data_IF_997603564545
#
_entry.id   IF_997603564545
#
_cell.length_a   1.000
_cell.length_b   1.000
_cell.length_c   1.000
_cell.angle_alpha   90.00
_cell.angle_beta   90.00
_cell.angle_gamma   90.00
#
_symmetry.space_group_name_H-M   'P 1'
#
loop_
_entity.id
_entity.type
_entity.pdbx_description
1 polymer ?
#
# COMPACT_ATOMS: atom_id res chain seq x y z
N UNK A 1 -9.30 7.44 -14.23
CA UNK A 1 -9.37 6.77 -13.45
C UNK A 1 -8.48 5.65 -13.10
N UNK A 2 -7.99 5.98 -12.05
CA UNK A 2 -6.60 5.02 -11.39
C UNK A 2 -6.44 3.46 -11.82
N UNK A 3 -5.76 3.27 -12.87
CA UNK A 3 -5.57 2.05 -13.12
C UNK A 3 -4.51 1.50 -12.09
N UNK A 4 -4.24 0.05 -12.05
CA UNK A 4 -3.77 -0.75 -10.65
C UNK A 4 -3.59 -2.07 -11.47
N UNK A 5 -1.74 -2.30 -11.74
CA UNK A 5 -2.05 -4.33 -12.21
C UNK A 5 -2.06 -5.12 -11.29
N UNK A 6 -2.68 -5.99 -10.95
CA UNK A 6 -2.95 -7.13 -10.28
C UNK A 6 -1.72 -7.99 -10.61
N UNK A 7 -1.29 -7.81 -9.22
CA UNK A 7 0.16 -8.58 -9.25
C UNK A 7 -0.49 -10.21 -9.43
N UNK A 8 -1.26 -10.57 -8.64
CA UNK A 8 -1.81 -12.27 -9.27
C UNK A 8 -2.82 -12.43 -9.88
N UNK A 9 -3.13 -11.38 -11.40
CA UNK A 9 -3.90 -12.08 -12.22
C UNK A 9 -3.56 -11.10 -13.35
N UNK A 10 -2.46 -10.20 -13.10
CA UNK A 10 -2.01 -10.19 -13.97
C UNK A 10 -2.76 -8.84 -14.78
N UNK A 11 -4.21 -9.15 -14.34
CA UNK A 11 -5.10 -8.09 -15.44
C UNK A 11 -4.54 -6.30 -14.83
N UNK A 12 -4.39 -5.63 -15.57
CA UNK A 12 -4.46 -3.80 -15.57
C UNK A 12 -5.92 -3.07 -15.27
N UNK A 13 -6.46 -3.17 -13.50
CA UNK A 13 -7.73 -3.18 -13.43
C UNK A 13 -7.87 -1.69 -13.24
N UNK A 14 -9.38 -1.29 -13.31
CA UNK A 14 -9.97 0.48 -13.19
C UNK A 14 -10.14 0.13 -11.50
N UNK A 15 -9.86 1.74 -10.98
CA UNK A 15 -10.29 2.20 -9.55
C UNK A 15 -11.77 1.07 -9.27
N UNK A 16 -12.84 1.25 -10.10
CA UNK A 16 -13.78 0.87 -10.14
C UNK A 16 -13.97 -0.80 -9.65
N UNK A 17 -12.99 -1.34 -10.44
CA UNK A 17 -12.69 -2.56 -9.58
C UNK A 17 -12.38 -3.23 -8.62
N UNK A 18 -11.99 -2.21 -7.82
CA UNK A 18 -10.78 -2.51 -6.56
C UNK A 18 -11.62 -1.93 -5.00
N UNK A 19 -11.34 -2.39 -4.31
CA UNK A 19 -11.89 -2.03 -3.08
C UNK A 19 -10.58 -1.65 -2.01
N UNK A 20 -10.39 -0.22 -2.03
CA UNK A 20 -9.58 0.16 -1.19
C UNK A 20 -8.90 -0.18 -0.01
N UNK A 21 -8.06 -0.38 0.83
CA UNK A 21 -7.62 -0.94 2.41
C UNK A 21 -7.43 -0.22 3.19
N UNK A 22 -6.74 0.73 2.72
CA UNK A 22 -5.99 2.00 2.97
C UNK A 22 -4.08 1.70 3.33
N UNK A 23 -3.96 2.25 4.46
CA UNK A 23 -2.35 1.75 4.71
C UNK A 23 -2.10 0.88 5.02
N UNK A 24 -0.57 0.08 4.38
CA UNK A 24 -0.03 -0.80 3.84
C UNK A 24 1.42 -1.59 4.99
N UNK A 25 1.50 -2.66 5.17
CA UNK A 25 2.77 -2.52 5.81
C UNK A 25 2.12 -2.97 7.58
N UNK A 26 1.13 -3.14 8.18
CA UNK A 26 -0.03 -2.47 9.09
C UNK A 26 0.48 -3.72 10.09
N UNK A 27 1.05 -3.81 10.83
CA UNK A 27 1.53 -4.97 11.76
C UNK A 27 0.35 -5.27 12.76
N UNK A 28 -0.07 -6.22 13.02
CA UNK A 28 -1.72 -6.39 13.90
C UNK A 28 -1.52 -6.41 15.21
N UNK A 29 -2.07 -5.41 16.14
CA UNK A 29 -1.94 -5.67 17.78
C UNK A 29 -3.09 -6.41 17.87
N UNK A 30 -3.85 -7.27 18.46
CA UNK A 30 -4.77 -8.47 19.25
C UNK A 30 -4.73 -8.40 21.07
N UNK A 31 -5.56 -9.35 21.33
CA UNK A 31 -6.17 -9.22 23.09
C UNK A 31 -4.74 -9.86 23.34
N UNK A 32 -4.31 -9.09 24.55
CA UNK A 32 -2.68 -9.52 25.27
C UNK A 32 -1.46 -8.21 24.68
N UNK A 33 -2.12 -7.80 23.74
CA UNK A 33 -1.12 -6.14 23.48
C UNK A 33 -1.16 -5.19 24.97
N UNK A 34 -0.35 -4.53 25.12
CA UNK A 34 -0.27 -3.19 25.84
C UNK A 34 -1.49 -2.46 24.68
N UNK A 35 -2.23 -1.27 26.21
CA UNK A 35 -3.15 -0.76 25.63
C UNK A 35 -2.57 -0.29 24.08
N UNK A 36 -1.39 0.69 24.38
CA UNK A 36 -1.21 1.74 23.97
C UNK A 36 -1.07 1.38 22.11
N UNK A 37 -0.48 0.34 22.37
CA UNK A 37 -0.74 -0.59 20.99
C UNK A 37 -1.54 -1.05 20.48
N UNK A 38 -2.36 -1.36 21.08
CA UNK A 38 -3.78 -1.59 20.78
C UNK A 38 -4.62 -0.88 20.02
N UNK A 39 -4.18 0.43 20.99
CA UNK A 39 -5.00 1.50 20.32
C UNK A 39 -4.89 2.66 18.85
N UNK A 40 -3.22 2.09 18.85
CA UNK A 40 -2.83 2.49 17.66
C UNK A 40 -2.82 1.69 16.44
N UNK A 41 -3.03 0.28 16.31
CA UNK A 41 -3.54 -0.87 15.62
C UNK A 41 -5.11 -0.92 15.05
N UNK A 42 -5.88 -0.17 15.75
CA UNK A 42 -7.21 0.06 15.46
C UNK A 42 -7.40 1.40 15.10
N UNK A 43 -6.52 3.00 15.57
CA UNK A 43 -6.99 3.88 14.89
C UNK A 43 -6.68 4.66 14.19
N UNK A 44 -4.50 4.89 14.37
CA UNK A 44 -3.57 5.38 13.82
C UNK A 44 -3.28 4.63 12.78
N UNK A 45 -3.20 5.30 11.63
CA UNK A 45 -2.66 5.13 10.24
C UNK A 45 -1.99 6.32 9.69
N UNK A 46 -0.48 5.88 9.13
CA UNK A 46 0.15 6.73 7.90
C UNK A 46 -1.02 7.84 7.24
N UNK A 47 -0.91 8.98 7.02
CA UNK A 47 -1.90 9.37 6.00
C UNK A 47 -0.88 10.87 5.66
N UNK A 48 0.25 10.30 4.85
CA UNK A 48 0.95 11.26 4.27
C UNK A 48 0.26 11.86 2.77
N UNK A 49 1.04 13.29 2.56
CA UNK A 49 0.72 14.20 1.50
C UNK A 49 2.37 13.83 0.51
N UNK A 50 1.85 13.15 -0.10
CA UNK A 50 2.91 12.36 -0.73
C UNK A 50 3.07 10.72 -1.67
N UNK A 51 4.70 10.05 -1.65
CA UNK A 51 4.24 8.56 -1.41
C UNK A 51 3.46 8.16 -0.46
N UNK A 52 3.16 7.03 -0.77
CA UNK A 52 1.86 5.99 0.57
C UNK A 52 2.02 4.68 -0.51
N UNK A 53 2.26 3.97 0.78
CA UNK A 53 2.00 2.40 0.36
C UNK A 53 0.96 2.20 0.77
N UNK A 54 -0.15 1.79 0.13
CA UNK A 54 -1.71 1.52 0.36
C UNK A 54 -1.97 -0.24 0.07
N UNK A 55 -3.05 -0.81 0.43
CA UNK A 55 -3.50 -1.88 0.11
C UNK A 55 -4.78 -2.13 -0.66
N UNK A 56 -4.91 -2.69 -1.68
CA UNK A 56 -5.99 -2.92 -2.64
C UNK A 56 -5.95 -4.79 -2.64
N UNK A 57 -7.88 -4.31 -2.72
CA UNK A 57 -8.31 -5.85 -3.00
C UNK A 57 -9.09 -5.50 -4.65
N UNK A 58 -8.86 -6.81 -5.14
CA UNK A 58 -9.10 -6.90 -6.78
C UNK A 58 -10.42 -7.58 -6.35
N UNK A 59 -11.54 -7.00 -6.02
CA UNK A 59 -12.92 -7.17 -5.61
C UNK A 59 -13.83 -7.83 -6.76
N UNK A 60 -13.76 -6.86 -8.03
CA UNK A 60 -14.29 -7.23 -8.94
C UNK A 60 -13.78 -8.63 -9.98
N UNK A 61 -12.41 -8.91 -9.50
CA UNK A 61 -11.44 -9.66 -10.00
C UNK A 61 -11.31 -11.00 -9.14
N UNK A 62 -10.08 -11.32 -8.37
CA UNK A 62 -9.65 -12.89 -8.50
C UNK A 62 -10.02 -12.56 -6.72
N UNK A 63 -9.73 -11.45 -6.18
CA UNK A 63 -10.57 -11.04 -4.70
C UNK A 63 -9.29 -11.29 -3.90
N UNK A 64 -7.87 -11.03 -4.20
CA UNK A 64 -6.93 -11.27 -3.56
C UNK A 64 -6.46 -9.49 -3.02
N UNK A 65 -5.80 -9.41 -1.99
CA UNK A 65 -5.30 -8.26 -1.67
C UNK A 65 -3.89 -7.93 -2.16
N UNK A 66 -3.43 -6.78 -2.55
CA UNK A 66 -1.94 -6.46 -2.72
C UNK A 66 -1.50 -5.41 -2.39
N UNK A 67 -0.87 -4.73 -2.36
CA UNK A 67 0.42 -3.65 -2.09
C UNK A 67 0.19 -2.87 -3.22
N UNK A 68 0.16 -1.59 -3.11
CA UNK A 68 0.51 -0.46 -4.37
C UNK A 68 1.12 0.98 -3.53
N UNK A 69 2.43 1.24 -4.57
CA UNK A 69 3.06 2.52 -4.56
C UNK A 69 2.49 3.22 -4.84
N UNK A 70 1.74 4.41 -4.25
CA UNK A 70 1.06 5.90 -5.19
C UNK A 70 1.41 7.07 -4.33
N UNK A 71 1.57 8.28 -5.38
CA UNK A 71 1.38 9.55 -4.86
C UNK A 71 -0.27 10.02 -4.78
N UNK A 72 -0.24 10.47 -3.36
CA UNK A 72 -1.54 10.73 -2.55
C UNK A 72 -1.85 12.32 -3.51
N UNK A 73 -0.91 12.78 -3.96
CA UNK A 73 -1.26 13.78 -4.47
C UNK A 73 -1.13 14.05 -6.58
N UNK A 74 -0.90 13.56 -6.34
CA UNK A 74 -0.69 13.48 -8.01
C UNK A 74 -1.47 11.78 -9.14
N UNK A 75 -1.88 10.90 -7.74
CA UNK A 75 -2.22 10.37 -8.43
C UNK A 75 -1.15 9.02 -9.20
N UNK A 76 -0.09 9.45 -9.11
CA UNK A 76 1.35 8.64 -10.05
C UNK A 76 1.60 7.06 -9.27
N UNK A 77 1.32 6.49 -9.94
CA UNK A 77 1.38 5.03 -9.51
C UNK A 77 3.27 4.57 -9.71
N UNK A 78 3.67 4.31 -8.59
CA UNK A 78 5.47 3.86 -8.73
C UNK A 78 5.33 2.09 -9.07
N UNK A 79 4.22 1.12 -8.71
CA UNK A 79 4.10 -0.07 -9.13
C UNK A 79 2.83 -1.01 -8.30
N UNK A 80 2.84 -1.88 -8.43
CA UNK A 80 1.72 -2.80 -7.16
C UNK A 80 2.83 -3.99 -7.03
N UNK A 81 2.44 -4.69 -6.12
CA UNK A 81 3.41 -5.89 -5.51
C UNK A 81 2.42 -6.57 -4.44
N UNK A 82 2.89 -8.24 -4.05
CA UNK A 82 2.04 -8.94 -3.52
C UNK A 82 2.05 -8.80 -1.73
N UNK A 83 1.23 -8.75 -1.40
CA UNK A 83 0.70 -8.42 0.09
C UNK A 83 1.67 -9.57 1.08
N UNK A 84 2.14 -10.11 0.67
CA UNK A 84 3.13 -11.25 1.12
C UNK A 84 4.68 -11.01 1.25
N UNK A 85 4.83 -9.94 1.61
CA UNK A 85 5.95 -9.37 2.21
C UNK A 85 6.14 -8.52 3.40
N UNK A 86 7.00 -8.15 4.03
CA UNK A 86 7.06 -7.22 5.19
C UNK A 86 7.92 -6.01 4.80
N UNK A 87 8.14 -5.93 3.45
CA UNK A 87 8.69 -4.26 3.08
C UNK A 87 8.45 -4.31 1.88
N UNK A 88 8.48 -3.03 1.00
CA UNK A 88 8.32 -2.81 -0.14
C UNK A 88 9.48 -3.83 -1.12
N UNK A 89 9.29 -4.36 -2.34
CA UNK A 89 10.17 -4.73 -3.29
C UNK A 89 11.43 -3.49 -3.87
N UNK A 90 12.84 -3.54 -4.17
CA UNK A 90 13.33 -3.10 -4.03
C UNK A 90 12.99 -2.43 -5.62
N UNK A 91 12.86 -3.21 -6.37
CA UNK A 91 12.06 -2.26 -7.71
C UNK A 91 11.08 -1.47 -7.37
N UNK A 92 10.31 -1.44 -6.47
CA UNK A 92 9.92 -0.54 -6.11
C UNK A 92 9.77 1.09 -5.65
N UNK A 93 11.17 0.78 -4.68
CA UNK A 93 11.30 1.25 -3.87
C UNK A 93 12.48 2.48 -5.03
N UNK A 94 12.87 1.78 -5.75
CA UNK A 94 13.92 2.53 -6.68
C UNK A 94 12.89 3.33 -7.72
N UNK A 95 11.82 2.53 -7.91
CA UNK A 95 10.99 3.41 -9.02
C UNK A 95 10.29 4.76 -8.53
N UNK A 96 10.16 4.55 -7.00
CA UNK A 96 9.69 5.90 -6.11
C UNK A 96 11.02 6.88 -6.20
N UNK A 97 12.32 6.26 -5.82
CA UNK A 97 13.51 7.12 -6.06
C UNK A 97 13.89 7.80 -6.94
N UNK A 98 13.50 7.03 -7.94
CA UNK A 98 13.72 7.81 -9.37
C UNK A 98 13.27 8.96 -9.27
N UNK A 99 11.67 9.29 -9.09
CA UNK A 99 10.76 10.12 -8.98
C UNK A 99 10.62 11.09 -8.05
N UNK A 100 10.84 10.36 -6.80
CA UNK A 100 11.01 10.97 -5.23
C UNK A 100 11.85 10.86 -4.60
N UNK A 101 13.09 12.00 -5.21
CA UNK A 101 14.28 11.30 -4.63
C UNK A 101 14.02 11.71 -2.81
N UNK A 102 14.68 10.76 -1.89
CA UNK A 102 14.78 11.57 -0.31
C UNK A 102 12.94 10.94 0.36
N UNK A 103 12.36 9.88 -0.43
CA UNK A 103 10.81 9.52 0.09
C UNK A 103 11.32 9.16 1.21
N UNK A 104 10.83 9.22 2.03
CA UNK A 104 10.56 8.16 3.31
C UNK A 104 9.29 7.62 3.80
N UNK A 105 8.83 6.55 4.27
CA UNK A 105 7.27 6.34 4.72
C UNK A 105 7.90 5.54 6.21
N UNK A 106 7.10 5.46 7.33
CA UNK A 106 7.48 5.22 8.28
C UNK A 106 9.07 4.84 8.47
N UNK A 107 9.23 3.48 8.54
CA UNK A 107 10.97 3.13 8.17
C UNK A 107 11.42 2.63 7.20
N UNK A 108 10.60 2.65 6.06
CA UNK A 108 11.22 2.83 4.87
C UNK A 108 11.57 3.68 3.72
N UNK A 109 12.66 3.49 2.94
CA UNK A 109 13.07 4.95 1.68
C UNK A 109 13.97 3.85 0.78
#
# INVERSE_FOLDING_TARGET
MLTLRCPYCGVDADETELAAGGEAHLKRHGPGSDDDQFHDYLFTRENPKGVHLERWRHAAGCGKWFHAARCTATLEVFGTYSAQVYEPPQDIKDAITAKRPGWSWREFS
#
